data_IF_903563879496
#
_entry.id   IF_903563879496
#
_cell.length_a   1.000
_cell.length_b   1.000
_cell.length_c   1.000
_cell.angle_alpha   90.00
_cell.angle_beta   90.00
_cell.angle_gamma   90.00
#
_symmetry.space_group_name_H-M   'P 1'
#
loop_
_entity.id
_entity.type
_entity.pdbx_description
1 polymer ?
#
# COMPACT_ATOMS: atom_id res chain seq x y z
N UNK A 1 7.27 0.79 19.55
CA UNK A 1 7.67 -0.01 18.96
C UNK A 1 6.57 -1.03 17.77
N UNK A 2 6.41 -0.49 16.23
CA UNK A 2 5.63 -0.84 15.60
C UNK A 2 6.37 -2.56 15.46
N UNK A 3 7.00 -2.46 14.91
CA UNK A 3 7.61 -3.56 14.43
C UNK A 3 7.76 -4.87 15.33
N UNK A 4 8.04 -4.56 16.62
CA UNK A 4 8.06 -5.31 17.45
C UNK A 4 6.79 -6.18 18.00
N UNK A 5 5.52 -4.81 18.35
CA UNK A 5 4.46 -5.42 18.46
C UNK A 5 3.70 -5.78 16.85
N UNK A 6 3.67 -5.83 15.89
CA UNK A 6 3.47 -6.57 15.36
C UNK A 6 3.88 -7.92 15.25
N UNK A 7 4.98 -7.78 15.31
CA UNK A 7 5.71 -9.64 14.77
C UNK A 7 5.88 -10.00 16.55
N UNK A 8 5.13 -9.55 17.99
CA UNK A 8 4.63 -10.56 18.87
C UNK A 8 3.29 -10.49 18.87
N UNK A 9 2.64 -9.76 18.12
CA UNK A 9 1.15 -9.78 17.82
C UNK A 9 0.52 -11.11 17.05
N UNK A 10 1.81 -11.15 16.17
CA UNK A 10 1.26 -12.39 15.16
C UNK A 10 1.98 -13.91 15.93
N UNK A 11 2.26 -13.95 16.99
CA UNK A 11 2.95 -14.64 17.59
C UNK A 11 4.54 -15.38 18.19
N UNK A 12 5.02 -14.35 17.14
CA UNK A 12 6.87 -14.77 17.68
C UNK A 12 7.47 -14.03 18.29
N UNK A 13 7.06 -14.62 19.85
CA UNK A 13 7.50 -13.80 21.06
C UNK A 13 8.32 -14.84 22.17
N UNK A 14 8.93 -15.63 21.24
CA UNK A 14 9.63 -16.36 22.10
C UNK A 14 10.64 -17.24 21.04
N UNK A 15 12.28 -17.38 21.67
CA UNK A 15 13.16 -17.74 20.63
C UNK A 15 13.09 -19.24 20.89
N UNK A 16 11.87 -19.91 21.24
CA UNK A 16 11.44 -21.75 21.59
C UNK A 16 11.21 -21.61 19.86
N UNK A 17 10.40 -20.70 19.15
CA UNK A 17 9.42 -20.82 18.09
C UNK A 17 10.47 -20.36 16.66
N UNK A 18 11.91 -20.04 17.06
CA UNK A 18 12.85 -19.99 15.90
C UNK A 18 13.13 -18.46 16.08
N UNK A 19 12.08 -17.54 16.28
CA UNK A 19 12.07 -16.11 15.90
C UNK A 19 11.63 -15.16 17.38
N UNK A 20 11.92 -14.14 17.46
CA UNK A 20 11.46 -13.66 18.90
C UNK A 20 11.32 -11.87 18.45
N UNK A 21 9.95 -11.38 18.56
CA UNK A 21 10.16 -9.88 18.15
C UNK A 21 10.79 -9.04 19.66
N UNK A 22 11.33 -10.01 20.74
CA UNK A 22 11.30 -9.06 21.70
C UNK A 22 13.07 -9.07 21.41
N UNK A 23 13.53 -9.87 20.87
CA UNK A 23 15.13 -10.36 20.74
C UNK A 23 15.40 -10.03 19.27
N UNK A 24 14.84 -9.81 18.47
CA UNK A 24 15.65 -9.87 17.58
C UNK A 24 15.86 -8.07 17.11
N UNK A 25 17.28 -8.33 15.80
CA UNK A 25 17.60 -7.31 15.48
C UNK A 25 16.40 -6.13 14.65
N UNK A 26 16.68 -4.71 14.97
CA UNK A 26 15.40 -4.15 13.39
C UNK A 26 16.50 -3.13 13.01
N UNK A 27 17.07 -2.90 11.98
CA UNK A 27 17.52 -2.27 11.26
C UNK A 27 16.56 -1.60 10.00
N UNK A 28 16.70 0.24 10.14
CA UNK A 28 15.74 0.97 9.86
C UNK A 28 16.47 1.77 8.35
N UNK A 29 16.34 1.83 6.87
CA UNK A 29 16.49 2.37 6.09
C UNK A 29 15.95 3.18 5.37
N UNK A 30 14.68 4.27 5.46
CA UNK A 30 13.62 4.39 5.14
C UNK A 30 14.41 5.84 4.72
N UNK A 31 14.02 6.30 3.25
CA UNK A 31 14.05 7.36 2.88
C UNK A 31 12.44 8.37 2.60
N UNK A 32 12.75 9.46 1.78
CA UNK A 32 11.92 10.34 1.94
C UNK A 32 10.97 10.17 0.66
N UNK A 33 9.93 10.23 0.06
CA UNK A 33 9.75 9.93 -1.51
C UNK A 33 10.32 11.05 -2.44
N UNK A 34 10.42 10.32 -3.21
CA UNK A 34 11.25 11.59 -4.60
C UNK A 34 10.17 12.57 -5.02
N UNK A 35 10.81 13.54 -4.89
CA UNK A 35 9.51 14.82 -5.51
C UNK A 35 9.37 14.78 -6.60
N UNK A 36 9.66 13.86 -7.66
CA UNK A 36 9.38 13.62 -8.82
C UNK A 36 8.22 13.18 -9.29
N UNK A 37 7.97 11.81 -8.16
CA UNK A 37 6.94 11.00 -7.71
C UNK A 37 6.15 11.73 -7.35
N UNK A 38 5.83 12.34 -6.28
CA UNK A 38 5.38 13.23 -5.30
C UNK A 38 4.37 14.33 -6.15
N UNK A 39 5.51 15.05 -7.37
CA UNK A 39 4.85 15.66 -8.20
C UNK A 39 3.94 15.05 -9.38
N UNK A 40 4.07 13.97 -9.78
CA UNK A 40 3.52 13.56 -10.89
C UNK A 40 1.59 12.83 -10.07
N UNK A 41 2.00 12.47 -8.47
CA UNK A 41 0.90 12.44 -8.05
C UNK A 41 0.10 13.20 -7.02
N UNK A 42 0.72 13.84 -6.57
CA UNK A 42 0.01 15.24 -6.20
C UNK A 42 -0.66 15.78 -7.33
N UNK A 43 -0.35 16.30 -8.27
CA UNK A 43 -0.96 16.69 -9.78
C UNK A 43 -1.14 16.00 -11.21
N UNK A 44 -2.10 15.30 -10.95
CA UNK A 44 -2.13 14.00 -12.19
C UNK A 44 -1.72 14.82 -13.44
N UNK A 45 -1.18 14.16 -14.44
CA UNK A 45 -1.09 14.54 -15.79
C UNK A 45 -2.37 15.55 -16.65
N UNK A 46 -3.41 14.61 -16.30
CA UNK A 46 -4.85 15.05 -16.77
C UNK A 46 -5.13 17.01 -16.05
N UNK A 47 -4.69 17.42 -15.17
CA UNK A 47 -4.30 18.45 -14.67
C UNK A 47 -3.61 19.07 -14.78
N UNK A 48 -2.38 18.91 -15.23
CA UNK A 48 -1.45 19.42 -15.43
C UNK A 48 -1.36 19.58 -16.97
N UNK A 49 -1.72 18.92 -17.97
CA UNK A 49 -2.03 19.37 -19.40
C UNK A 49 -3.43 19.95 -19.76
N UNK A 50 -4.49 20.36 -18.82
CA UNK A 50 -6.00 20.43 -18.89
C UNK A 50 -5.42 22.06 -18.90
N UNK A 51 -5.80 22.77 -20.05
CA UNK A 51 -5.57 24.44 -20.50
C UNK A 51 -7.74 24.78 -19.88
N UNK A 52 -8.12 24.11 -18.73
CA UNK A 52 -9.54 24.52 -18.23
C UNK A 52 -9.06 25.22 -17.57
N UNK A 53 -10.04 26.82 -16.98
CA UNK A 53 -10.04 27.22 -15.26
C UNK A 53 -11.12 26.36 -14.52
N UNK A 54 -12.00 25.75 -14.74
CA UNK A 54 -12.39 24.74 -14.11
C UNK A 54 -12.12 23.31 -13.96
N UNK A 55 -12.06 22.68 -13.05
CA UNK A 55 -11.25 21.20 -12.80
C UNK A 55 -12.06 20.31 -11.98
N UNK A 56 -11.91 19.15 -13.01
CA UNK A 56 -12.82 17.87 -11.83
C UNK A 56 -11.60 17.62 -10.73
N UNK A 57 -12.15 17.98 -9.53
CA UNK A 57 -11.46 17.16 -8.25
C UNK A 57 -11.13 15.82 -8.62
N UNK A 58 -11.85 15.10 -8.60
CA UNK A 58 -11.64 13.86 -8.60
C UNK A 58 -10.15 13.52 -9.76
N UNK A 59 -10.02 13.93 -10.65
CA UNK A 59 -8.84 13.95 -11.81
C UNK A 59 -7.49 14.52 -10.72
N UNK A 60 -7.67 15.15 -9.51
CA UNK A 60 -6.65 15.95 -9.30
C UNK A 60 -5.53 15.03 -9.02
N UNK A 61 -5.34 13.88 -8.62
CA UNK A 61 -4.51 12.70 -7.62
C UNK A 61 -4.02 11.98 -9.18
N UNK A 62 -2.56 12.13 -9.58
CA UNK A 62 -2.54 11.07 -10.79
C UNK A 62 -2.17 9.20 -10.05
N UNK A 63 -1.77 8.45 -10.34
CA UNK A 63 -1.36 7.02 -10.35
C UNK A 63 -0.12 7.00 -9.41
N UNK A 64 0.00 6.85 -8.75
CA UNK A 64 1.74 6.70 -7.92
C UNK A 64 2.43 5.63 -8.47
N UNK A 65 1.88 4.42 -9.59
CA UNK A 65 3.31 4.21 -10.86
C UNK A 65 1.86 3.63 -11.83
N UNK A 66 2.26 2.97 -12.59
CA UNK A 66 1.93 2.12 -13.79
C UNK A 66 1.72 0.73 -13.48
N UNK A 67 -0.15 0.46 -13.63
CA UNK A 67 -0.76 -1.01 -12.99
C UNK A 67 -1.52 -1.34 -14.03
N UNK A 68 -1.97 -2.30 -13.83
CA UNK A 68 -2.96 -3.06 -14.60
C UNK A 68 -3.71 -3.75 -13.22
N UNK A 69 -5.20 -3.71 -12.46
CA UNK A 69 -5.83 -4.02 -12.03
C UNK A 69 -7.03 -5.21 -12.48
N UNK A 70 -7.13 -6.12 -11.89
CA UNK A 70 -8.62 -7.02 -12.00
C UNK A 70 -9.35 -7.01 -10.71
N UNK A 71 -10.71 -7.39 -11.21
CA UNK A 71 -11.58 -7.65 -10.03
C UNK A 71 -12.51 -8.67 -10.04
N UNK A 72 -12.25 -9.65 -9.62
CA UNK A 72 -13.62 -10.99 -9.74
C UNK A 72 -14.53 -10.97 -8.48
N UNK A 73 -15.80 -11.73 -8.82
CA UNK A 73 -16.71 -11.87 -8.08
C UNK A 73 -17.50 -12.79 -8.21
N UNK A 74 -17.83 -13.68 -7.83
CA UNK A 74 -18.52 -15.07 -7.79
C UNK A 74 -19.83 -15.70 -6.68
N UNK A 75 -20.77 -16.14 -6.78
CA UNK A 75 -21.67 -16.59 -5.67
C UNK A 75 -21.50 -18.10 -4.73
N UNK A 76 -19.90 -18.67 -5.16
CA UNK A 76 -19.74 -20.01 -4.66
C UNK A 76 -19.77 -19.81 -3.10
N UNK A 77 -19.36 -19.05 -2.57
CA UNK A 77 -19.19 -17.98 -1.28
C UNK A 77 -20.04 -16.65 -0.64
N UNK A 78 -20.45 -16.85 0.10
CA UNK A 78 -21.68 -15.42 1.28
C UNK A 78 -20.51 -14.59 1.20
N UNK A 79 -19.00 -14.06 1.02
CA UNK A 79 -17.94 -13.56 0.69
C UNK A 79 -17.96 -13.00 -0.78
N UNK A 80 -18.12 -13.81 -1.91
CA UNK A 80 -18.75 -13.51 -3.30
C UNK A 80 -17.42 -13.85 -3.99
N UNK A 81 -16.75 -14.50 -3.09
CA UNK A 81 -15.14 -15.32 -3.03
C UNK A 81 -15.38 -16.56 -4.03
N UNK A 82 -14.15 -16.78 -5.39
CA UNK A 82 -14.05 -18.62 -5.26
C UNK A 82 -13.94 -19.40 -3.80
N UNK A 83 -14.88 -20.86 -3.88
CA UNK A 83 -14.76 -21.59 -3.09
C UNK A 83 -13.06 -22.01 -2.49
N UNK A 84 -12.26 -22.52 -3.28
CA UNK A 84 -11.05 -22.15 -3.28
C UNK A 84 -10.50 -20.82 -3.81
N UNK A 85 -9.58 -20.32 -3.31
CA UNK A 85 -8.69 -19.29 -3.28
C UNK A 85 -7.44 -19.55 -3.97
#
# INVERSE_FOLDING_TARGET
HIIRNVVTGIGYNSSQVGFDGNSCGVTISIDEQSPDIAAGVNTSLERRESQEAEYDHFDLQGAGDQGLMFGYACNETKTLMPAPI
#
